data_IF_612256294527
#
_entry.id   IF_612256294527
#
_cell.length_a   1.000
_cell.length_b   1.000
_cell.length_c   1.000
_cell.angle_alpha   90.00
_cell.angle_beta   90.00
_cell.angle_gamma   90.00
#
_symmetry.space_group_name_H-M   'P 1'
#
loop_
_entity.id
_entity.type
_entity.pdbx_description
1 polymer ?
#
# COMPACT_ATOMS: atom_id res chain seq x y z
N UNK A 1 -6.82 40.74 -29.23
CA UNK A 1 -5.47 39.58 -28.50
C UNK A 1 -6.15 38.74 -27.46
N UNK A 2 -6.17 37.64 -27.01
CA UNK A 2 -7.38 36.75 -26.76
C UNK A 2 -7.06 36.59 -25.05
N UNK A 3 -8.02 37.03 -24.37
CA UNK A 3 -7.99 35.94 -23.00
C UNK A 3 -7.87 34.59 -22.60
N UNK A 4 -7.70 34.15 -23.17
CA UNK A 4 -6.87 32.73 -23.49
C UNK A 4 -5.77 32.35 -22.52
N UNK A 5 -5.00 33.56 -23.03
CA UNK A 5 -3.62 33.46 -22.31
C UNK A 5 -2.97 34.07 -20.98
N UNK A 6 -4.32 34.39 -20.00
CA UNK A 6 -4.00 35.04 -18.74
C UNK A 6 -4.03 33.39 -18.22
N UNK A 7 -4.79 32.66 -18.30
CA UNK A 7 -5.40 31.62 -17.36
C UNK A 7 -4.31 30.54 -17.36
N UNK A 8 -3.54 30.18 -18.22
CA UNK A 8 -2.90 29.28 -18.30
C UNK A 8 -1.02 29.70 -17.42
N UNK A 9 -1.11 30.70 -17.40
CA UNK A 9 -0.06 31.00 -16.56
C UNK A 9 0.03 31.02 -15.25
N UNK A 10 -0.82 31.51 -14.30
CA UNK A 10 -1.40 31.41 -13.10
C UNK A 10 -1.68 30.22 -11.87
N UNK A 11 -2.17 29.13 -13.09
CA UNK A 11 -2.35 27.66 -12.47
C UNK A 11 -0.87 26.84 -12.28
N UNK A 12 -0.17 27.60 -12.46
CA UNK A 12 1.79 27.01 -12.41
C UNK A 12 2.52 27.70 -11.01
N UNK A 13 2.10 29.02 -11.15
CA UNK A 13 2.27 29.22 -9.64
C UNK A 13 1.40 29.14 -8.28
N UNK A 14 0.11 28.41 -8.82
CA UNK A 14 -0.51 28.42 -7.77
C UNK A 14 -0.26 27.22 -7.12
N UNK A 15 -0.34 26.17 -8.25
CA UNK A 15 0.13 24.79 -7.57
C UNK A 15 1.36 24.55 -6.98
N UNK A 16 2.41 25.35 -7.05
CA UNK A 16 4.12 25.26 -6.87
C UNK A 16 3.42 26.03 -4.90
N UNK A 17 2.73 26.90 -5.10
CA UNK A 17 2.53 27.78 -3.90
C UNK A 17 1.97 26.42 -2.90
N UNK A 18 0.76 25.93 -3.58
CA UNK A 18 -0.05 24.72 -2.72
C UNK A 18 0.74 23.57 -2.48
N UNK A 19 1.56 23.26 -3.07
CA UNK A 19 2.31 22.32 -3.23
C UNK A 19 3.82 22.78 -1.95
N UNK A 20 4.24 24.19 -1.85
CA UNK A 20 4.61 24.34 -0.45
C UNK A 20 4.24 24.13 0.69
N UNK A 21 2.82 25.26 0.64
CA UNK A 21 2.14 24.98 1.49
C UNK A 21 1.59 23.53 2.04
N UNK A 22 1.21 22.47 1.21
CA UNK A 22 1.05 21.18 1.99
C UNK A 22 2.00 20.44 2.68
N UNK A 23 3.59 20.96 1.78
CA UNK A 23 4.95 20.77 2.24
C UNK A 23 5.31 21.36 3.92
N UNK A 24 5.08 22.83 3.70
CA UNK A 24 5.38 22.89 5.28
C UNK A 24 4.03 23.01 6.20
N UNK A 25 2.99 21.81 5.55
CA UNK A 25 2.09 21.38 6.97
C UNK A 25 2.80 19.53 7.29
N UNK A 26 3.61 19.66 6.33
CA UNK A 26 4.30 18.25 7.15
C UNK A 26 5.47 18.65 8.53
N UNK A 27 5.41 18.37 9.54
CA UNK A 27 6.18 18.57 10.75
C UNK A 27 6.52 17.44 11.07
N UNK A 28 6.85 16.32 10.23
CA UNK A 28 7.45 15.32 10.61
C UNK A 28 9.30 15.48 10.39
N UNK A 29 9.66 16.05 11.05
CA UNK A 29 11.16 16.73 10.28
C UNK A 29 11.99 15.34 11.12
N UNK A 30 11.71 14.02 11.48
CA UNK A 30 11.98 12.74 11.59
C UNK A 30 11.27 11.70 11.33
N UNK A 31 11.30 11.21 10.06
CA UNK A 31 10.67 9.83 9.28
C UNK A 31 10.69 8.96 10.71
N UNK A 32 9.46 8.71 10.90
CA UNK A 32 8.57 7.34 12.49
C UNK A 32 8.60 6.50 11.82
N UNK A 33 9.93 5.42 11.48
CA UNK A 33 9.65 4.69 11.12
C UNK A 33 9.33 3.11 12.41
N UNK A 34 7.89 3.38 11.94
CA UNK A 34 7.40 2.18 12.82
C UNK A 34 7.79 0.81 12.86
N UNK A 35 8.37 0.39 11.86
CA UNK A 35 8.85 -0.99 11.85
C UNK A 35 10.34 -0.83 12.44
N UNK A 36 10.60 -0.02 13.14
CA UNK A 36 12.15 -0.13 13.98
C UNK A 36 11.72 -0.45 15.38
N UNK A 37 10.24 -0.47 15.67
CA UNK A 37 9.67 -0.69 16.98
C UNK A 37 9.24 -2.05 17.43
N UNK A 38 9.34 -2.56 18.59
CA UNK A 38 8.79 -4.02 18.74
C UNK A 38 7.65 -4.85 18.31
N UNK A 39 6.75 -5.41 17.50
CA UNK A 39 5.62 -5.60 17.50
C UNK A 39 4.37 -5.48 18.11
N UNK A 40 5.16 -5.40 19.51
CA UNK A 40 4.05 -4.93 20.51
C UNK A 40 3.94 -3.22 20.79
N UNK A 41 5.06 -2.82 20.53
CA UNK A 41 5.01 -1.27 20.73
C UNK A 41 4.17 -1.02 19.24
N UNK A 42 4.55 -1.31 18.20
CA UNK A 42 3.20 -0.99 16.59
C UNK A 42 2.51 -1.15 17.26
N UNK A 43 1.38 -2.08 17.83
CA UNK A 43 0.02 -2.86 18.37
C UNK A 43 -0.42 -1.86 18.76
N UNK A 44 0.47 -1.35 20.13
CA UNK A 44 0.08 -0.49 20.83
C UNK A 44 -0.24 0.56 20.87
N UNK A 45 0.68 1.31 19.99
CA UNK A 45 0.42 2.86 19.08
C UNK A 45 -1.09 2.46 18.35
N UNK A 46 -0.75 1.73 17.55
CA UNK A 46 -2.26 1.23 16.61
C UNK A 46 -3.39 1.26 17.14
N UNK A 47 -3.45 0.49 18.38
CA UNK A 47 -4.34 0.28 19.49
C UNK A 47 -5.05 1.84 20.12
N UNK A 48 -3.81 2.90 19.99
CA UNK A 48 -4.39 4.22 20.96
C UNK A 48 -5.32 4.87 19.86
N UNK A 49 -5.20 6.03 20.02
CA UNK A 49 -6.15 7.69 19.90
C UNK A 49 -4.85 7.77 19.13
N UNK A 50 -3.74 7.70 18.91
CA UNK A 50 -2.75 8.21 17.56
C UNK A 50 -3.14 8.22 16.33
N UNK A 51 -2.91 9.48 15.24
CA UNK A 51 -3.59 9.50 13.95
C UNK A 51 -3.19 8.34 12.90
N UNK A 52 -1.41 8.02 13.41
CA UNK A 52 -0.40 7.16 13.05
C UNK A 52 0.09 6.34 13.74
N UNK A 53 0.26 5.34 13.86
CA UNK A 53 0.08 4.60 12.22
C UNK A 53 -1.04 3.53 12.33
N UNK A 54 -1.86 3.78 11.06
CA UNK A 54 -3.36 3.69 10.28
C UNK A 54 -3.75 2.51 9.58
N UNK A 55 -4.36 2.22 9.44
CA UNK A 55 -5.08 0.86 8.65
C UNK A 55 -4.76 0.75 7.05
N UNK A 56 -3.63 1.42 6.67
CA UNK A 56 -2.55 1.61 5.18
C UNK A 56 -1.04 1.23 5.51
N UNK A 57 -0.78 2.09 6.76
CA UNK A 57 0.70 0.85 7.42
C UNK A 57 0.18 -0.45 7.81
N UNK A 58 -0.54 -0.67 8.86
CA UNK A 58 -0.97 -2.06 9.03
C UNK A 58 -1.15 -2.55 8.11
N UNK A 59 -1.77 -2.51 7.03
CA UNK A 59 -1.92 -3.22 5.54
C UNK A 59 -0.55 -3.72 4.82
N UNK A 60 0.07 -3.01 5.01
CA UNK A 60 1.66 -3.03 4.60
C UNK A 60 2.23 -3.36 5.12
N UNK A 61 2.47 -3.46 6.52
CA UNK A 61 2.78 -4.39 7.77
C UNK A 61 2.62 -5.65 7.48
N UNK A 62 1.10 -6.15 7.62
CA UNK A 62 0.48 -7.50 6.95
C UNK A 62 1.39 -8.07 5.89
N UNK A 63 0.59 -7.11 4.47
CA UNK A 63 1.49 -7.67 3.08
C UNK A 63 3.50 -7.97 3.28
N UNK A 64 3.82 -7.59 4.17
CA UNK A 64 5.45 -7.48 4.13
C UNK A 64 5.77 -9.08 4.79
N UNK A 65 4.69 -9.23 5.82
CA UNK A 65 4.79 -10.89 6.79
C UNK A 65 4.18 -11.60 5.92
N UNK A 66 3.37 -11.60 5.10
CA UNK A 66 2.83 -12.50 4.07
C UNK A 66 4.09 -12.93 3.19
N UNK A 67 4.42 -11.74 2.28
CA UNK A 67 5.55 -12.35 1.43
C UNK A 67 6.76 -12.64 2.37
N UNK A 68 7.01 -12.40 3.45
CA UNK A 68 8.36 -13.20 4.32
C UNK A 68 7.91 -14.57 4.49
N UNK A 69 6.78 -15.50 4.97
CA UNK A 69 6.34 -16.66 4.53
C UNK A 69 6.88 -17.24 3.19
N UNK A 70 6.29 -16.66 2.30
CA UNK A 70 6.95 -17.52 1.18
C UNK A 70 8.31 -17.30 0.78
N UNK A 71 9.13 -16.40 0.93
CA UNK A 71 10.72 -16.45 1.38
C UNK A 71 11.03 -17.11 2.64
N UNK A 72 10.55 -17.39 3.44
CA UNK A 72 11.26 -18.59 4.11
C UNK A 72 10.86 -20.21 3.75
N UNK A 73 9.19 -20.28 2.68
CA UNK A 73 9.40 -21.65 1.68
C UNK A 73 10.40 -21.40 0.65
N UNK A 74 11.09 -20.51 -0.09
CA UNK A 74 12.39 -20.70 -0.53
C UNK A 74 13.22 -20.78 0.20
N UNK A 75 13.55 -20.35 1.58
CA UNK A 75 14.88 -20.88 1.82
C UNK A 75 14.82 -22.03 2.59
N UNK A 76 13.55 -22.84 2.53
CA UNK A 76 13.51 -24.45 3.34
C UNK A 76 13.76 -25.18 1.76
N UNK A 77 13.84 -24.29 0.55
CA UNK A 77 14.00 -25.18 -0.84
C UNK A 77 15.45 -25.01 -1.07
N UNK A 78 15.82 -24.34 -1.51
CA UNK A 78 17.37 -24.00 -1.73
C UNK A 78 18.15 -24.92 -1.14
N UNK A 79 18.97 -25.24 -1.93
CA UNK A 79 20.63 -26.40 -1.47
C UNK A 79 19.55 -27.36 -1.38
N UNK A 80 18.36 -27.75 -1.71
CA UNK A 80 17.92 -29.59 -1.55
C UNK A 80 18.08 -29.97 -2.52
N UNK A 81 18.95 -31.21 -2.55
CA UNK A 81 19.00 -32.18 -4.33
C UNK A 81 17.19 -32.56 -4.89
N UNK A 82 16.52 -32.39 -3.48
CA UNK A 82 15.02 -32.68 -4.05
C UNK A 82 14.44 -31.79 -5.33
N UNK A 83 15.35 -30.46 -5.00
CA UNK A 83 14.27 -29.70 -5.44
C UNK A 83 15.91 -28.98 -6.61
N UNK A 84 16.17 -29.68 -6.89
CA UNK A 84 17.63 -28.65 -7.70
C UNK A 84 16.85 -28.33 -9.18
N UNK A 85 15.84 -29.14 -9.66
CA UNK A 85 15.56 -28.71 -10.93
C UNK A 85 14.77 -27.38 -10.45
N UNK A 86 14.02 -26.64 -9.85
CA UNK A 86 13.52 -25.38 -9.71
C UNK A 86 14.38 -24.38 -8.77
N UNK A 87 15.72 -24.83 -8.93
CA UNK A 87 16.22 -23.81 -7.21
C UNK A 87 16.43 -22.19 -7.89
N UNK A 88 16.97 -22.21 -9.31
CA UNK A 88 17.29 -21.22 -10.07
C UNK A 88 15.99 -19.96 -9.89
N UNK A 89 14.65 -20.79 -10.31
CA UNK A 89 13.66 -20.01 -10.17
C UNK A 89 13.44 -19.83 -8.73
N UNK A 90 13.57 -20.49 -7.58
CA UNK A 90 13.36 -20.06 -6.31
C UNK A 90 14.27 -18.90 -5.78
N UNK A 91 15.52 -18.99 -6.21
CA UNK A 91 16.74 -18.57 -6.02
C UNK A 91 16.06 -16.94 -6.53
N UNK A 92 15.61 -16.88 -8.14
CA UNK A 92 15.03 -15.78 -8.02
C UNK A 92 14.07 -14.78 -7.55
N UNK A 93 12.65 -15.66 -7.37
CA UNK A 93 12.11 -15.19 -6.54
C UNK A 93 12.09 -14.81 -4.94
N UNK A 94 13.13 -15.73 -4.38
CA UNK A 94 13.20 -15.08 -3.24
C UNK A 94 14.09 -13.56 -3.13
N UNK A 95 14.47 -13.16 -4.46
CA UNK A 95 15.68 -12.08 -4.35
C UNK A 95 14.42 -10.69 -4.68
N UNK A 96 13.36 -11.28 -5.45
CA UNK A 96 12.23 -10.52 -5.60
C UNK A 96 11.37 -9.94 -4.57
N UNK A 97 10.89 -11.16 -3.87
CA UNK A 97 10.66 -11.07 -2.57
C UNK A 97 11.27 -10.64 -1.36
N UNK A 98 12.47 -10.22 -1.47
CA UNK A 98 13.39 -9.53 -0.36
C UNK A 98 13.48 -8.10 -0.54
N UNK A 99 13.00 -7.47 -2.40
CA UNK A 99 12.81 -6.78 -2.47
C UNK A 99 11.25 -6.57 -2.12
N UNK A 100 10.08 -6.84 -2.60
CA UNK A 100 9.05 -6.35 -2.24
C UNK A 100 8.70 -6.31 -0.70
N UNK A 101 9.34 -6.99 -0.08
CA UNK A 101 9.45 -7.16 1.93
C UNK A 101 9.44 -5.59 2.03
N UNK A 102 11.22 -5.32 1.53
CA UNK A 102 11.70 -4.10 1.36
C UNK A 102 10.47 -3.08 1.50
N UNK A 103 10.22 -3.15 0.48
CA UNK A 103 8.97 -2.00 0.09
C UNK A 103 7.84 -1.39 0.88
N UNK A 104 7.36 -2.54 0.97
CA UNK A 104 6.26 -3.05 2.08
C UNK A 104 6.48 -2.20 3.23
N UNK A 105 7.77 -2.64 3.77
CA UNK A 105 8.27 -1.54 5.22
C UNK A 105 8.21 -0.54 4.84
N UNK A 106 9.08 0.06 3.55
CA UNK A 106 8.92 1.56 3.50
C UNK A 106 7.42 2.28 3.20
N UNK A 107 6.56 1.31 2.63
CA UNK A 107 5.23 1.93 2.71
C UNK A 107 4.52 1.97 4.04
N UNK A 108 4.61 1.50 5.28
CA UNK A 108 4.49 1.88 6.57
C UNK A 108 4.65 2.90 7.09
N UNK A 109 5.76 4.16 6.89
CA UNK A 109 6.38 4.63 6.91
C UNK A 109 5.68 6.01 6.12
N UNK A 110 5.64 5.38 5.08
CA UNK A 110 4.91 6.43 3.75
C UNK A 110 3.68 6.60 4.10
N UNK A 111 2.81 5.38 4.31
CA UNK A 111 1.06 5.98 5.02
C UNK A 111 1.13 6.90 5.79
N UNK A 112 2.11 7.07 6.99
CA UNK A 112 1.65 8.38 7.91
C UNK A 112 2.06 9.62 7.37
N UNK A 113 3.62 9.87 6.54
CA UNK A 113 3.83 10.47 5.90
C UNK A 113 2.38 11.10 4.90
N UNK A 114 2.44 10.65 4.47
CA UNK A 114 0.64 11.27 3.52
C UNK A 114 -0.52 11.92 4.24
N UNK A 115 -0.59 11.03 5.09
CA UNK A 115 -1.79 10.98 6.03
C UNK A 115 -1.46 12.26 6.98
N UNK A 116 -0.64 12.56 7.44
CA UNK A 116 -0.39 13.83 8.49
C UNK A 116 -1.06 15.10 7.51
N UNK A 117 -0.30 15.37 6.10
CA UNK A 117 -1.51 16.84 5.65
C UNK A 117 -2.90 16.49 5.36
N UNK A 118 -3.34 15.33 4.96
CA UNK A 118 -4.78 15.16 4.90
C UNK A 118 -5.50 15.38 6.02
N UNK A 119 -4.66 15.01 7.52
CA UNK A 119 -5.49 15.10 8.72
C UNK A 119 -5.40 16.85 9.15
N UNK A 120 -4.31 17.15 8.70
CA UNK A 120 -4.03 18.48 9.22
C UNK A 120 -5.52 19.59 7.91
N UNK A 121 -5.44 19.42 6.64
CA UNK A 121 -6.22 19.64 6.04
C UNK A 121 -8.06 19.75 6.14
N UNK A 122 -8.06 18.52 7.06
CA UNK A 122 -9.45 18.39 7.52
C UNK A 122 -9.87 19.52 8.52
N UNK A 123 -9.07 20.04 9.17
CA UNK A 123 -9.11 20.94 10.19
C UNK A 123 -9.19 22.12 9.81
N UNK A 124 -8.92 22.23 8.30
CA UNK A 124 -9.05 24.13 7.99
C UNK A 124 -10.20 24.55 7.73
N UNK A 125 -10.10 26.17 8.27
CA UNK A 125 -11.23 26.61 8.22
C UNK A 125 -12.15 26.59 7.28
N UNK A 126 -13.81 26.74 7.16
CA UNK A 126 -14.48 26.85 5.83
C UNK A 126 -15.76 27.41 6.35
N UNK A 127 -15.72 28.53 7.41
CA UNK A 127 -16.51 29.77 7.52
C UNK A 127 -17.06 30.59 6.55
N UNK A 128 -15.96 31.11 5.94
CA UNK A 128 -16.15 32.65 4.67
C UNK A 128 -16.20 31.67 3.70
N UNK A 129 -16.61 32.35 1.97
CA UNK A 129 -16.44 31.39 0.82
C UNK A 129 -14.92 30.84 0.69
N UNK A 130 -13.88 32.36 0.88
CA UNK A 130 -12.12 32.41 0.83
C UNK A 130 -12.30 30.95 1.66
N UNK A 131 -12.17 30.94 2.79
CA UNK A 131 -11.78 29.81 3.59
C UNK A 131 -12.10 28.38 3.04
N UNK A 132 -13.11 28.13 2.21
CA UNK A 132 -14.14 27.10 1.70
C UNK A 132 -13.07 26.84 0.56
N UNK A 133 -13.10 27.63 -0.42
CA UNK A 133 -12.43 27.56 -1.42
C UNK A 133 -10.85 27.09 -1.58
N UNK A 134 -10.10 27.70 -0.63
CA UNK A 134 -8.54 27.46 -0.58
C UNK A 134 -8.91 25.92 0.07
N UNK A 135 -9.23 25.45 1.25
CA UNK A 135 -9.29 24.11 2.10
C UNK A 135 -10.05 23.37 0.75
N UNK A 136 -11.04 23.70 -0.08
CA UNK A 136 -11.06 22.77 -1.26
C UNK A 136 -9.86 22.66 -2.31
N UNK A 137 -9.06 23.37 -2.63
CA UNK A 137 -7.80 23.62 -3.14
C UNK A 137 -6.85 22.70 -2.58
N UNK A 138 -6.82 22.81 -1.17
CA UNK A 138 -5.81 21.55 -0.21
C UNK A 138 -6.54 20.35 -0.60
N UNK A 139 -7.59 20.22 -0.23
CA UNK A 139 -7.96 18.85 0.11
C UNK A 139 -7.82 17.79 -1.31
N UNK A 140 -7.81 19.24 -2.50
CA UNK A 140 -8.14 17.84 -3.80
C UNK A 140 -6.87 17.39 -4.29
N UNK A 141 -5.62 18.03 -3.84
CA UNK A 141 -3.87 17.64 -3.64
C UNK A 141 -4.02 16.33 -2.67
N UNK A 142 -3.96 16.94 -1.01
CA UNK A 142 -3.77 16.16 -0.48
C UNK A 142 -4.70 14.34 -0.22
N UNK A 143 -5.67 14.59 -0.90
CA UNK A 143 -6.42 13.26 -1.41
C UNK A 143 -6.26 12.55 -2.14
N UNK A 144 -5.54 13.33 -3.76
CA UNK A 144 -4.76 12.26 -4.43
C UNK A 144 -3.60 11.75 -3.82
N UNK A 145 -2.89 12.37 -3.55
CA UNK A 145 -1.73 12.13 -2.80
C UNK A 145 -2.07 10.80 -1.69
N UNK A 146 -2.87 11.20 -0.73
CA UNK A 146 -3.50 9.85 0.00
C UNK A 146 -3.69 9.01 -0.60
N UNK A 147 -3.95 8.48 -1.65
CA UNK A 147 -4.58 7.82 -2.87
C UNK A 147 -3.55 6.94 -3.04
N UNK A 148 -2.24 7.44 -3.64
CA UNK A 148 -0.99 6.74 -4.30
C UNK A 148 -0.07 5.85 -3.25
N UNK A 149 0.02 6.15 -1.98
CA UNK A 149 0.42 4.92 -1.63
C UNK A 149 -0.32 3.52 -1.08
N UNK A 150 -1.75 3.95 -0.62
CA UNK A 150 -2.41 2.69 -0.17
C UNK A 150 -2.56 2.02 -1.97
N UNK A 151 -2.54 2.50 -3.29
CA UNK A 151 -2.44 1.61 -4.44
C UNK A 151 -1.35 1.60 -4.70
N UNK A 152 0.06 1.81 -4.31
CA UNK A 152 1.37 1.26 -4.37
C UNK A 152 1.31 -0.05 -3.57
N UNK A 153 0.99 -0.23 -2.29
CA UNK A 153 0.57 -1.04 -1.25
C UNK A 153 0.01 -2.99 -2.45
N UNK A 154 -1.05 -2.38 -2.67
CA UNK A 154 -1.98 -2.68 -3.64
C UNK A 154 -1.24 -3.68 -4.18
N UNK A 155 -0.40 -2.81 -5.36
CA UNK A 155 0.42 -3.30 -6.73
C UNK A 155 1.25 -3.89 -5.97
N UNK A 156 2.12 -3.80 -4.80
CA UNK A 156 3.38 -3.86 -4.62
C UNK A 156 2.93 -5.74 -3.91
N UNK A 157 1.37 -5.88 -3.21
CA UNK A 157 0.96 -7.22 -2.67
C UNK A 157 0.78 -7.89 -3.35
N UNK A 158 -0.21 -7.96 -4.94
CA UNK A 158 -0.32 -8.29 -6.07
C UNK A 158 0.87 -8.84 -6.29
N UNK A 159 2.28 -8.35 -6.49
CA UNK A 159 3.19 -8.96 -7.15
C UNK A 159 3.62 -9.85 -5.77
N UNK A 160 3.61 -9.70 -4.58
CA UNK A 160 4.06 -11.37 -3.81
C UNK A 160 2.87 -11.94 -3.98
N UNK A 161 1.47 -12.25 -4.60
CA UNK A 161 0.79 -12.84 -4.78
C UNK A 161 1.36 -13.87 -5.98
N UNK A 162 1.92 -12.87 -7.12
CA UNK A 162 2.33 -13.93 -7.49
C UNK A 162 3.48 -14.36 -7.80
N UNK A 163 4.52 -13.95 -6.65
CA UNK A 163 5.72 -14.88 -6.08
C UNK A 163 5.25 -16.10 -5.40
N UNK A 164 4.02 -15.46 -4.56
CA UNK A 164 3.74 -17.12 -3.81
C UNK A 164 3.07 -17.96 -4.14
N UNK A 165 2.71 -17.99 -5.39
CA UNK A 165 2.05 -19.05 -6.53
C UNK A 165 3.21 -19.90 -6.66
N UNK A 166 4.43 -19.16 -6.94
CA UNK A 166 5.50 -20.02 -7.60
C UNK A 166 6.18 -20.83 -6.38
N UNK A 167 6.37 -20.37 -5.39
CA UNK A 167 6.87 -20.78 -4.03
C UNK A 167 5.44 -21.76 -3.42
N UNK A 168 4.93 -21.61 -3.66
CA UNK A 168 3.53 -22.79 -3.27
C UNK A 168 3.12 -24.08 -4.64
N UNK A 169 3.96 -23.65 -5.43
CA UNK A 169 3.76 -24.78 -6.23
C UNK A 169 5.14 -25.23 -6.43
N UNK A 170 6.70 -24.79 -6.46
CA UNK A 170 7.86 -24.96 -6.56
C UNK A 170 8.63 -25.35 -5.20
N UNK A 171 8.09 -25.14 -4.36
CA UNK A 171 9.43 -24.81 -3.13
C UNK A 171 8.73 -25.97 -1.96
N UNK A 172 9.22 -25.96 -1.11
CA UNK A 172 9.22 -27.27 -0.13
C UNK A 172 8.29 -27.15 0.83
N UNK A 173 7.33 -28.71 -0.05
CA UNK A 173 6.29 -29.44 1.01
C UNK A 173 6.23 -29.14 2.79
N UNK A 174 7.47 -29.35 2.94
CA UNK A 174 7.26 -29.12 4.71
C UNK A 174 6.92 -27.42 4.70
N UNK A 175 6.89 -26.80 4.21
CA UNK A 175 6.36 -25.24 4.48
C UNK A 175 5.23 -24.74 3.65
N UNK A 176 4.63 -26.16 2.88
CA UNK A 176 3.52 -25.46 1.74
C UNK A 176 2.12 -24.62 2.80
N UNK A 177 1.99 -25.09 3.78
CA UNK A 177 0.75 -24.51 4.82
C UNK A 177 1.16 -22.69 4.54
N UNK A 178 2.43 -22.64 4.92
CA UNK A 178 3.23 -21.28 5.22
C UNK A 178 2.50 -20.29 3.79
N UNK A 179 3.20 -20.70 2.58
CA UNK A 179 2.75 -20.04 0.96
C UNK A 179 1.14 -20.04 1.38
N UNK A 180 -0.07 -21.06 1.89
CA UNK A 180 -0.93 -20.43 1.84
C UNK A 180 -1.55 -19.27 3.24
N UNK A 181 -0.57 -20.07 4.46
CA UNK A 181 -0.82 -18.28 4.97
C UNK A 181 -0.36 -16.90 4.34
N UNK A 182 0.90 -16.90 3.83
CA UNK A 182 1.15 -16.01 3.15
C UNK A 182 0.58 -15.49 2.17
N UNK A 183 -0.49 -16.42 1.27
CA UNK A 183 -1.82 -15.78 0.57
C UNK A 183 -2.88 -14.99 1.12
N UNK A 184 -2.92 -15.69 2.58
CA UNK A 184 -4.37 -15.08 2.80
C UNK A 184 -4.24 -13.73 3.11
N UNK A 185 -2.72 -13.39 3.83
CA UNK A 185 -2.16 -12.03 4.40
C UNK A 185 -2.19 -11.60 3.39
N UNK A 186 -1.32 -11.42 2.35
CA UNK A 186 -1.67 -10.64 1.03
C UNK A 186 -3.07 -10.26 0.47
N UNK A 187 -3.49 -11.23 0.50
CA UNK A 187 -5.03 -10.86 0.41
C UNK A 187 -5.88 -9.73 1.04
N UNK A 188 -5.38 -10.20 2.60
CA UNK A 188 -6.09 -8.97 3.46
C UNK A 188 -5.13 -7.51 3.60
N UNK A 189 -3.82 -8.20 3.51
CA UNK A 189 -3.14 -6.43 2.80
C UNK A 189 -3.76 -5.57 1.82
N UNK A 190 -3.94 -6.42 0.67
CA UNK A 190 -4.44 -5.70 -0.75
C UNK A 190 -5.85 -5.01 -0.09
N UNK A 191 -6.94 -6.02 0.14
CA UNK A 191 -8.17 -5.63 0.82
C UNK A 191 -8.08 -4.38 1.62
N UNK A 192 -7.27 -4.26 2.56
CA UNK A 192 -7.34 -3.00 3.30
C UNK A 192 -6.46 -1.85 3.02
N UNK A 193 -5.50 -2.31 2.00
CA UNK A 193 -5.07 -1.14 1.45
C UNK A 193 -6.09 0.10 0.34
N UNK A 194 -7.22 -1.07 -0.40
CA UNK A 194 -7.77 -0.74 -1.12
C UNK A 194 -9.09 0.48 -0.29
N UNK A 195 -9.33 -0.12 0.84
CA UNK A 195 -10.28 0.60 1.58
C UNK A 195 -10.10 2.41 1.97
N UNK A 196 -8.97 2.57 1.86
CA UNK A 196 -7.90 3.92 2.28
C UNK A 196 -8.25 4.70 1.37
N UNK A 197 -8.32 3.56 -0.39
CA UNK A 197 -8.45 4.51 -1.76
C UNK A 197 -10.06 4.99 -1.60
N UNK A 198 -10.65 4.41 -1.10
CA UNK A 198 -12.24 4.25 -1.28
C UNK A 198 -12.57 5.12 -0.64
N UNK A 199 -11.95 5.49 1.32
CA UNK A 199 -12.51 6.78 1.86
C UNK A 199 -12.29 8.34 1.41
N UNK A 200 -10.60 8.27 0.99
CA UNK A 200 -10.14 9.27 -0.03
C UNK A 200 -10.99 9.88 -1.29
N UNK A 201 -11.04 8.88 -1.86
CA UNK A 201 -11.84 9.04 -3.39
C UNK A 201 -13.38 9.49 -3.17
N UNK A 202 -14.16 9.35 -2.33
CA UNK A 202 -15.21 9.40 -1.78
C UNK A 202 -15.67 10.93 -1.41
N UNK A 203 -13.78 11.43 -0.92
CA UNK A 203 -14.00 12.95 -0.69
C UNK A 203 -14.09 13.45 -1.69
N UNK A 204 -13.05 13.17 -2.97
CA UNK A 204 -12.73 13.99 -4.10
C UNK A 204 -14.02 14.60 -4.93
N UNK A 205 -13.73 15.88 -4.97
CA UNK A 205 -14.78 16.91 -6.08
C UNK A 205 -14.26 16.24 -7.16
N UNK A 206 -13.63 15.79 -7.77
CA UNK A 206 -13.12 15.51 -8.96
C UNK A 206 -13.56 14.09 -9.14
N UNK A 207 -14.63 13.74 -9.58
CA UNK A 207 -15.32 12.59 -9.86
C UNK A 207 -15.07 11.87 -10.82
N UNK A 208 -13.72 12.18 -11.95
CA UNK A 208 -13.38 11.90 -13.11
C UNK A 208 -12.08 10.54 -12.28
N UNK A 209 -11.16 11.97 -11.41
CA UNK A 209 -10.18 10.78 -11.08
C UNK A 209 -10.52 10.05 -9.73
N UNK A 210 -11.25 10.06 -9.50
CA UNK A 210 -12.24 9.56 -8.51
C UNK A 210 -12.76 8.08 -9.18
N UNK A 211 -13.16 7.79 -10.01
CA UNK A 211 -13.94 6.62 -10.67
C UNK A 211 -12.81 6.12 -11.31
N UNK A 212 -11.20 6.90 -11.98
CA UNK A 212 -10.05 6.12 -12.50
C UNK A 212 -9.42 5.36 -11.10
N UNK A 213 -9.34 6.08 -9.88
CA UNK A 213 -8.82 5.39 -8.75
C UNK A 213 -9.19 4.17 -8.45
N UNK A 214 -10.98 4.43 -8.52
CA UNK A 214 -11.84 3.07 -8.14
C UNK A 214 -11.87 2.30 -9.10
N UNK A 215 -11.49 2.27 -10.67
CA UNK A 215 -11.67 1.32 -11.14
C UNK A 215 -10.88 0.73 -11.55
N UNK A 216 -9.42 1.14 -11.54
CA UNK A 216 -7.97 0.27 -11.22
C UNK A 216 -8.21 -0.50 -9.69
N UNK A 217 -8.45 0.33 -8.47
CA UNK A 217 -8.49 -0.38 -6.95
C UNK A 217 -9.52 -1.72 -7.25
N UNK A 218 -10.54 -1.73 -7.99
CA UNK A 218 -10.94 -2.52 -8.35
C UNK A 218 -11.07 -3.72 -9.16
N UNK A 219 -9.93 -3.19 -10.30
CA UNK A 219 -9.63 -4.49 -11.07
C UNK A 219 -8.40 -5.08 -10.57
N UNK A 220 -7.34 -4.57 -9.43
CA UNK A 220 -6.34 -5.00 -8.61
C UNK A 220 -7.55 -6.12 -7.82
N UNK A 221 -8.14 -5.99 -7.49
CA UNK A 221 -8.65 -6.42 -6.25
C UNK A 221 -9.42 -7.96 -6.70
N UNK A 222 -10.20 -7.65 -7.86
CA UNK A 222 -10.91 -8.07 -8.54
C UNK A 222 -10.01 -9.83 -8.97
N UNK A 223 -8.94 -9.55 -9.83
CA UNK A 223 -7.66 -10.54 -10.12
C UNK A 223 -7.19 -11.33 -8.81
N UNK A 224 -6.56 -10.17 -7.94
CA UNK A 224 -5.98 -10.85 -7.09
C UNK A 224 -6.33 -11.64 -5.83
N UNK A 225 -7.18 -10.89 -5.46
CA UNK A 225 -8.36 -11.82 -4.65
C UNK A 225 -8.65 -13.23 -4.98
N UNK A 226 -8.84 -13.22 -6.49
CA UNK A 226 -9.03 -14.59 -6.77
C UNK A 226 -7.96 -15.46 -7.04
N UNK A 227 -7.02 -14.85 -7.34
CA UNK A 227 -5.22 -15.46 -7.09
C UNK A 227 -4.66 -16.15 -5.86
N UNK A 228 -5.37 -15.05 -4.87
CA UNK A 228 -4.47 -15.55 -3.33
C UNK A 228 -5.95 -16.57 -2.82
N UNK A 229 -6.84 -16.78 -2.83
CA UNK A 229 -8.13 -17.53 -3.00
C UNK A 229 -7.85 -19.24 -3.75
N UNK A 230 -7.19 -18.75 -5.03
CA UNK A 230 -7.11 -20.62 -5.90
C UNK A 230 -5.33 -20.95 -5.30
N UNK A 231 -4.59 -19.72 -4.71
CA UNK A 231 -3.24 -20.39 -4.02
C UNK A 231 -4.03 -21.37 -2.89
N UNK A 232 -4.80 -20.33 -2.21
CA UNK A 232 -4.98 -21.51 -0.49
C UNK A 232 -5.95 -22.97 -0.85
N UNK A 233 -6.60 -22.74 -1.77
CA UNK A 233 -7.31 -23.30 -2.23
C UNK A 233 -6.92 -24.79 -2.35
N UNK A 234 -5.44 -24.69 -3.29
CA UNK A 234 -4.77 -25.48 -4.04
C UNK A 234 -3.50 -26.19 -2.79
N UNK A 235 -3.21 -25.03 -2.08
CA UNK A 235 -2.34 -25.50 -0.62
C UNK A 235 -3.51 -26.61 -0.05
N UNK A 236 -4.84 -25.96 0.65
CA UNK A 236 -5.62 -27.02 0.89
C UNK A 236 -6.10 -28.15 0.77
N UNK A 237 -5.72 -28.27 -0.54
CA UNK A 237 -6.53 -29.49 -1.46
C UNK A 237 -4.85 -30.34 -1.61
N UNK A 238 -3.48 -30.36 -1.25
CA UNK A 238 -2.23 -30.93 -1.05
C UNK A 238 -2.07 -31.30 0.51
N UNK A 239 -2.62 -30.35 1.81
CA UNK A 239 -2.27 -31.08 2.81
C UNK A 239 -3.14 -31.93 3.18
N UNK A 240 -4.23 -31.84 3.23
CA UNK A 240 -4.99 -33.06 3.13
C UNK A 240 -5.35 -34.24 2.70
#
# INVERSE_FOLDING_TARGET
MSLRKCYYNNNLYDLKYLENEVRTMSSLDKQIDFTEHSCREFIDVLASSAPIPGGGGASALVGAIGVALGNMVGSLTVGKKRYADVEEDIIRCKKEADEITKRLLELVAKDAEVFEPLSKAYSLPKSTPEELAKKEEVMAVVLKDACEVPLEIMKTCARGLDLMKEFAEKGSRIALSDAGVGATLLKSALQGASLNIYINTKSMKDRVLAQQLNDETDSLRKTYEKKADEIFENVCNEIR
#
